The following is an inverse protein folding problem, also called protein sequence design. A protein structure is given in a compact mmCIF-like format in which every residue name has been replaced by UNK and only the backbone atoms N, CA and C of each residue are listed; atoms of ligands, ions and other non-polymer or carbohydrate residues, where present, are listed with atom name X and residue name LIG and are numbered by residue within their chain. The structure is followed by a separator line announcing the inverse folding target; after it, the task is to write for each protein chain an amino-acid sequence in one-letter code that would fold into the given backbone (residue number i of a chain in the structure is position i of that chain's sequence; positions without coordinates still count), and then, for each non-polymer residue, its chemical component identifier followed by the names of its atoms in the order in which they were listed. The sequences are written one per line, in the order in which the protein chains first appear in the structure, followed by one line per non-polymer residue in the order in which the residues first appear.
data_IF_495155274405
#
_entry.id   IF_495155274405
#
_cell.length_a   1.000
_cell.length_b   1.000
_cell.length_c   1.000
_cell.angle_alpha   90.00
_cell.angle_beta   90.00
_cell.angle_gamma   90.00
#
_symmetry.space_group_name_H-M   'P 1'
#
loop_
_entity.id
_entity.type
_entity.pdbx_description
1 polymer ?
#
# COMPACT_ATOMS: atom_id res chain seq x y z
N UNK A 1 -0.10 3.32 14.16
CA UNK A 1 -0.44 4.26 15.59
C UNK A 1 -2.15 4.49 15.48
N UNK A 2 -2.85 3.74 15.94
CA UNK A 2 -4.11 3.79 15.97
C UNK A 2 -5.00 2.87 17.12
N UNK A 3 -5.26 3.77 18.28
CA UNK A 3 -5.57 2.90 19.63
C UNK A 3 -5.05 4.10 21.28
N UNK A 4 -3.96 4.73 20.95
CA UNK A 4 -3.79 5.22 22.05
C UNK A 4 -4.78 6.23 22.72
N UNK A 5 -6.16 6.75 22.05
CA UNK A 5 -7.01 7.41 22.65
C UNK A 5 -7.92 7.03 23.41
N UNK A 6 -7.59 5.86 23.72
CA UNK A 6 -8.46 4.69 25.04
C UNK A 6 -8.20 4.61 25.94
N UNK A 7 -6.65 4.94 26.12
CA UNK A 7 -5.56 4.72 27.19
C UNK A 7 -5.16 5.50 27.75
N UNK A 8 -5.47 6.78 27.25
CA UNK A 8 -4.92 8.29 28.17
C UNK A 8 -5.26 8.49 29.19
N UNK A 9 -4.20 8.89 29.75
CA UNK A 9 -4.34 9.26 31.55
C UNK A 9 -5.33 10.64 31.42
N UNK A 10 -6.18 10.78 32.41
CA UNK A 10 -6.44 12.55 32.55
C UNK A 10 -5.91 13.27 32.60
N UNK A 11 -6.36 14.61 31.96
CA UNK A 11 -5.19 15.59 31.47
C UNK A 11 -4.21 15.64 30.13
N UNK A 12 -4.22 14.33 29.63
CA UNK A 12 -3.36 13.81 28.31
C UNK A 12 -3.78 14.48 27.20
N UNK A 13 -3.62 15.36 26.88
CA UNK A 13 -3.87 15.71 24.96
C UNK A 13 -3.39 14.98 24.05
N UNK A 14 -3.70 14.09 23.20
CA UNK A 14 -3.12 14.15 21.81
C UNK A 14 -3.25 14.62 20.78
N UNK A 15 -2.10 15.15 20.19
CA UNK A 15 -2.16 16.13 19.38
C UNK A 15 -1.96 14.47 17.80
N UNK A 16 -2.88 14.68 16.99
CA UNK A 16 -2.77 13.47 16.16
C UNK A 16 -4.09 13.78 15.16
N UNK A 17 -3.56 13.80 13.75
CA UNK A 17 -4.78 13.84 12.91
C UNK A 17 -5.76 12.91 13.37
N UNK A 18 -7.19 13.30 12.75
CA UNK A 18 -7.97 11.98 13.20
C UNK A 18 -7.93 10.33 12.71
N UNK A 19 -8.23 9.62 13.65
CA UNK A 19 -7.94 7.93 13.68
C UNK A 19 -8.56 7.33 12.19
N UNK A 20 -9.79 8.17 11.76
CA UNK A 20 -10.20 7.76 10.43
C UNK A 20 -9.38 7.72 9.09
N UNK A 21 -9.00 9.24 9.33
CA UNK A 21 -8.16 9.39 8.45
C UNK A 21 -6.69 8.75 7.94
N UNK A 22 -6.03 8.52 9.29
CA UNK A 22 -4.88 7.82 9.42
C UNK A 22 -5.46 6.19 9.35
N UNK A 23 -6.10 6.00 9.22
CA UNK A 23 -6.33 3.92 9.03
C UNK A 23 -6.74 4.62 7.48
N UNK A 24 -7.67 5.30 6.93
CA UNK A 24 -7.76 5.68 5.50
C UNK A 24 -6.09 5.53 4.77
N UNK A 25 -5.12 6.61 4.63
CA UNK A 25 -3.91 6.94 4.54
C UNK A 25 -3.22 5.32 5.14
N UNK A 26 -3.36 4.56 5.57
CA UNK A 26 -2.72 3.74 5.86
C UNK A 26 -2.67 1.96 4.83
N UNK A 27 -4.10 1.84 4.29
CA UNK A 27 -4.72 1.36 3.14
C UNK A 27 -3.83 2.16 2.16
N UNK A 28 -2.96 1.15 1.70
CA UNK A 28 -2.44 1.33 0.39
C UNK A 28 -2.93 1.63 -0.83
N UNK A 29 -4.41 1.24 -1.15
CA UNK A 29 -4.96 0.89 -2.15
C UNK A 29 -6.05 2.60 -1.77
N UNK A 30 -6.71 2.95 -0.68
CA UNK A 30 -7.05 3.57 -0.65
C UNK A 30 -6.66 5.01 -0.67
N UNK A 31 -5.07 5.36 -0.28
CA UNK A 31 -4.19 6.32 -0.57
C UNK A 31 -3.92 6.23 -2.03
N UNK A 32 -3.40 5.20 -2.61
CA UNK A 32 -3.31 5.47 -4.11
C UNK A 32 -4.42 6.07 -5.25
N UNK A 33 -5.62 5.19 -4.27
CA UNK A 33 -6.78 6.01 -5.07
C UNK A 33 -7.10 7.77 -4.64
N UNK A 34 -7.13 8.23 -3.90
CA UNK A 34 -6.89 9.44 -2.85
C UNK A 34 -5.93 10.36 -3.85
N UNK A 35 -4.26 9.51 -3.93
CA UNK A 35 -3.43 10.46 -4.34
C UNK A 35 -3.78 10.76 -5.95
N UNK A 36 -3.83 9.60 -6.66
CA UNK A 36 -4.49 9.73 -7.90
C UNK A 36 -6.17 11.24 -8.25
N UNK A 37 -6.49 10.89 -7.49
CA UNK A 37 -8.00 12.22 -7.45
C UNK A 37 -7.28 13.31 -7.22
N UNK A 38 -6.13 13.35 -6.63
CA UNK A 38 -5.22 14.81 -6.69
C UNK A 38 -4.10 14.52 -7.33
N UNK A 39 -4.21 14.13 -8.62
CA UNK A 39 -3.31 14.12 -9.77
C UNK A 39 -2.03 13.76 -9.59
N UNK A 40 -1.61 13.55 -8.23
CA UNK A 40 -0.32 13.11 -7.76
C UNK A 40 0.04 11.56 -8.58
N UNK A 41 1.38 11.89 -8.79
CA UNK A 41 2.11 10.51 -9.78
C UNK A 41 2.13 9.52 -8.10
N UNK A 42 1.30 8.45 -8.25
CA UNK A 42 1.39 6.54 -7.88
C UNK A 42 1.61 6.09 -8.66
N UNK A 43 2.25 4.52 -8.15
CA UNK A 43 2.52 2.90 -9.05
C UNK A 43 1.18 2.96 -8.59
N UNK A 44 0.98 2.63 -10.80
CA UNK A 44 -0.05 1.32 -10.55
C UNK A 44 -0.37 0.49 -9.26
N UNK A 45 -1.78 0.57 -8.49
CA UNK A 45 -2.17 -0.44 -7.83
C UNK A 45 -3.47 -0.90 -7.76
N UNK A 46 -3.55 -2.32 -7.30
CA UNK A 46 -4.81 -3.27 -7.23
C UNK A 46 -4.98 -3.63 -6.30
N UNK A 47 -5.93 -4.48 -6.00
CA UNK A 47 -6.45 -5.48 -5.04
C UNK A 47 -5.67 -6.56 -5.60
N UNK A 48 -5.17 -7.67 -4.73
CA UNK A 48 -4.07 -8.56 -5.18
C UNK A 48 -5.07 -10.10 -5.38
N UNK A 49 -6.22 -9.94 -5.41
CA UNK A 49 -7.47 -10.73 -5.61
C UNK A 49 -8.16 -10.34 -6.94
N UNK A 50 -7.84 -9.18 -7.38
CA UNK A 50 -8.88 -8.74 -8.44
C UNK A 50 -8.45 -9.42 -9.64
N UNK A 51 -9.01 -9.24 -10.77
CA UNK A 51 -8.38 -9.51 -12.41
C UNK A 51 -7.24 -8.80 -13.26
N UNK A 52 -7.51 -7.16 -12.37
CA UNK A 52 -6.20 -6.42 -12.85
C UNK A 52 -4.82 -6.55 -11.77
N UNK A 53 -5.04 -7.21 -10.82
CA UNK A 53 -4.07 -7.05 -10.07
C UNK A 53 -3.54 -8.48 -10.89
N UNK A 54 -4.55 -9.71 -11.16
CA UNK A 54 -3.59 -10.83 -11.67
C UNK A 54 -3.18 -10.71 -12.86
N UNK A 55 -3.77 -9.42 -13.89
CA UNK A 55 -3.01 -9.44 -15.07
C UNK A 55 -1.75 -8.39 -14.78
N UNK A 56 -1.78 -7.78 -13.67
CA UNK A 56 -0.46 -6.89 -13.37
C UNK A 56 0.63 -8.07 -13.35
N UNK A 57 0.13 -8.96 -12.64
CA UNK A 57 1.41 -9.92 -11.83
C UNK A 57 1.94 -11.02 -13.14
N UNK A 58 0.98 -11.21 -14.02
CA UNK A 58 1.32 -12.09 -15.18
C UNK A 58 1.99 -10.98 -16.00
N UNK A 59 1.69 -9.98 -16.05
CA UNK A 59 3.02 -9.36 -17.59
C UNK A 59 3.96 -8.70 -16.72
N UNK A 60 3.98 -8.68 -15.23
CA UNK A 60 5.28 -7.35 -14.89
C UNK A 60 5.72 -8.05 -13.52
N UNK A 61 6.94 -7.47 -13.10
CA UNK A 61 7.39 -7.55 -11.21
C UNK A 61 6.85 -6.34 -10.76
N UNK A 62 6.25 -7.44 -9.43
CA UNK A 62 5.72 -6.53 -8.50
C UNK A 62 5.83 -6.58 -6.97
N UNK A 63 5.35 -6.03 -6.32
CA UNK A 63 5.29 -5.57 -5.15
C UNK A 63 3.81 -5.71 -4.34
N UNK A 64 4.12 -7.09 -3.39
CA UNK A 64 2.93 -7.11 -2.62
C UNK A 64 3.38 -6.57 -1.41
N UNK A 65 1.87 -5.79 -0.62
CA UNK A 65 2.05 -4.94 0.45
C UNK A 65 0.69 -5.57 1.24
N UNK A 66 0.23 -5.77 2.56
CA UNK A 66 -0.62 -5.52 3.24
C UNK A 66 -1.14 -4.75 3.60
N UNK A 67 -2.42 -4.23 3.68
CA UNK A 67 -3.13 -3.09 3.89
C UNK A 67 -2.68 -3.12 5.20
N UNK A 68 -2.67 -1.86 5.85
CA UNK A 68 -2.46 -1.13 7.51
C UNK A 68 -0.92 -1.91 7.73
N UNK A 69 0.10 -2.46 7.21
CA UNK A 69 1.35 -2.50 7.45
C UNK A 69 2.42 -0.98 7.33
N UNK A 70 3.01 -1.24 7.98
CA UNK A 70 4.77 -0.01 8.04
C UNK A 70 5.76 -0.51 8.52
N UNK A 71 6.76 -0.28 8.03
CA UNK A 71 7.76 -0.59 8.07
C UNK A 71 8.78 -1.77 7.55
N UNK A 72 8.16 -1.63 6.12
CA UNK A 72 8.22 -3.17 5.26
C UNK A 72 7.67 -4.49 6.04
N UNK A 73 7.01 -4.32 7.02
CA UNK A 73 6.23 -5.67 7.50
C UNK A 73 5.42 -6.41 6.08
N UNK A 74 5.76 -7.40 5.83
CA UNK A 74 4.94 -8.44 5.27
C UNK A 74 5.08 -7.86 4.32
N UNK A 75 5.95 -6.93 3.41
CA UNK A 75 6.57 -7.02 1.90
C UNK A 75 7.22 -7.73 1.45
N UNK A 76 6.34 -7.96 0.51
CA UNK A 76 7.14 -9.23 -0.77
C UNK A 76 7.54 -8.61 -2.32
N UNK A 77 8.41 -9.15 -2.55
CA UNK A 77 8.66 -8.69 -4.50
C UNK A 77 8.63 -10.10 -5.48
N UNK A 78 8.16 -10.05 -6.31
CA UNK A 78 7.44 -11.01 -7.29
C UNK A 78 8.06 -10.34 -8.51
N UNK A 79 8.79 -11.57 -9.27
CA UNK A 79 8.63 -11.51 -10.96
C UNK A 79 7.76 -11.48 -11.66
N UNK A 80 7.67 -11.32 -12.55
CA UNK A 80 6.65 -11.40 -13.71
C UNK A 80 5.89 -12.87 -13.81
N UNK A 81 5.10 -13.20 -13.89
CA UNK A 81 4.41 -14.48 -13.87
C UNK A 81 4.24 -15.25 -12.56
N UNK A 82 4.89 -14.91 -11.49
CA UNK A 82 4.37 -15.35 -10.51
C UNK A 82 2.73 -15.53 -9.94
N UNK A 83 2.30 -16.45 -9.49
CA UNK A 83 0.83 -15.94 -9.11
C UNK A 83 0.50 -15.52 -7.96
N UNK A 84 0.13 -14.22 -7.98
CA UNK A 84 -0.04 -13.85 -6.87
C UNK A 84 -1.33 -14.37 -5.95
N UNK A 85 -1.06 -15.04 -4.93
CA UNK A 85 -1.93 -15.90 -4.07
C UNK A 85 -1.70 -15.28 -2.70
N UNK A 86 -2.42 -14.25 -2.76
CA UNK A 86 -2.97 -13.70 -1.45
C UNK A 86 -3.87 -13.64 -0.10
N UNK A 87 -4.08 -14.20 0.76
CA UNK A 87 -4.74 -14.32 1.93
C UNK A 87 -5.22 -12.71 2.36
N UNK A 88 -4.44 -11.71 2.44
CA UNK A 88 -4.62 -10.28 2.72
C UNK A 88 -5.22 -9.40 1.77
N UNK A 89 -5.99 -8.39 2.04
CA UNK A 89 -6.75 -7.63 0.87
C UNK A 89 -6.14 -6.84 0.05
N UNK A 90 -4.86 -5.99 0.60
CA UNK A 90 -4.78 -5.55 -0.72
C UNK A 90 -2.45 -5.68 -0.73
N UNK A 91 -2.17 -5.01 -1.41
CA UNK A 91 -1.90 -4.55 -2.85
C UNK A 91 -0.87 -4.78 -3.55
N UNK A 92 -1.33 -4.84 -5.15
CA UNK A 92 -0.03 -4.85 -6.18
C UNK A 92 0.51 -3.79 -6.28
N UNK A 93 2.07 -3.42 -6.61
CA UNK A 93 2.66 -1.93 -6.70
C UNK A 93 4.03 -2.13 -7.93
N UNK A 94 3.91 -1.82 -9.02
CA UNK A 94 5.25 -2.07 -9.97
C UNK A 94 6.09 -1.23 -9.35
N UNK A 95 6.91 -1.55 -9.46
CA UNK A 95 8.33 -0.68 -9.42
C UNK A 95 9.43 -1.08 -10.96
N UNK A 96 9.19 0.23 -12.48
CA UNK A 96 10.44 0.01 -12.82
C UNK A 96 11.94 0.52 -12.09
N UNK A 97 12.60 -0.57 -12.03
CA UNK A 97 14.42 -0.16 -11.74
C UNK A 97 14.21 1.17 -12.89
N UNK A 98 14.79 2.47 -11.78
CA UNK A 98 15.43 3.32 -12.82
C UNK A 98 16.10 2.89 -13.76
N UNK A 99 16.40 2.73 -14.90
CA UNK A 99 17.67 3.02 -15.71
C UNK A 99 17.95 3.61 -15.35
N UNK A 100 19.70 3.06 -15.28
CA UNK A 100 20.78 3.48 -14.83
C UNK A 100 20.99 3.76 -16.73
N UNK A 101 20.54 5.24 -16.56
CA UNK A 101 21.20 5.33 -17.83
C UNK A 101 22.94 5.36 -18.47
N UNK A 102 22.87 4.74 -18.82
CA UNK A 102 24.50 4.35 -19.82
C UNK A 102 25.68 6.10 -19.48
N UNK A 103 26.84 5.96 -18.84
CA UNK A 103 28.26 6.11 -19.38
C UNK A 103 28.19 4.75 -19.93
#
# INVERSE_FOLDING_TARGET
MAGLTEGLAAGVRLYAPPRAALLELHDKLMFARKMRALALPVPETHPADSDAGKTLAADRAYVLKPANSCAGLGVSMHAAGTPCRSTTRVGIWWFRSASTAGC
#
